data_IF_746947271085
#
_entry.id   IF_746947271085
#
_cell.length_a   1.000
_cell.length_b   1.000
_cell.length_c   1.000
_cell.angle_alpha   90.00
_cell.angle_beta   90.00
_cell.angle_gamma   90.00
#
_symmetry.space_group_name_H-M   'P 1'
#
loop_
_entity.id
_entity.type
_entity.pdbx_description
1 polymer ?
#
# COMPACT_ATOMS: atom_id res chain seq x y z
N UNK A 1 27.96 39.59 50.23
CA UNK A 1 27.64 38.14 49.46
C UNK A 1 26.60 38.26 48.44
N UNK A 2 27.27 37.19 47.50
CA UNK A 2 26.53 37.19 46.11
C UNK A 2 24.99 36.96 46.38
N UNK A 3 24.31 37.51 45.53
CA UNK A 3 22.63 37.66 45.39
C UNK A 3 21.68 36.35 45.13
N UNK A 4 23.34 35.27 44.68
CA UNK A 4 22.69 33.84 44.54
C UNK A 4 22.67 33.41 45.91
N UNK A 5 23.76 33.61 46.62
CA UNK A 5 23.55 32.90 47.74
C UNK A 5 22.49 33.19 48.72
N UNK A 6 22.29 34.63 48.36
CA UNK A 6 21.20 34.64 49.46
C UNK A 6 20.17 34.05 49.25
N UNK A 7 19.40 34.03 47.63
CA UNK A 7 18.42 33.60 47.31
C UNK A 7 18.46 32.20 47.82
N UNK A 8 19.68 31.05 47.68
CA UNK A 8 19.12 29.86 47.81
C UNK A 8 19.16 29.73 49.29
N UNK A 9 19.89 29.93 50.39
CA UNK A 9 19.55 30.21 51.56
C UNK A 9 18.15 30.45 52.20
N UNK A 10 17.21 31.54 51.78
CA UNK A 10 16.11 31.74 51.11
C UNK A 10 15.17 30.48 50.77
N UNK A 11 15.66 29.83 49.93
CA UNK A 11 14.91 28.71 49.28
C UNK A 11 14.83 27.49 49.88
N UNK A 12 16.66 27.25 50.22
CA UNK A 12 16.91 25.73 50.86
C UNK A 12 15.73 25.67 52.29
N UNK A 13 15.53 27.30 53.18
CA UNK A 13 15.06 27.40 54.21
C UNK A 13 13.43 27.30 54.24
N UNK A 14 12.93 27.52 53.28
CA UNK A 14 11.14 27.19 52.88
C UNK A 14 10.70 26.07 51.85
N UNK A 15 11.79 25.58 50.98
CA UNK A 15 11.21 24.67 49.99
C UNK A 15 12.02 23.45 50.13
N UNK A 16 13.02 23.80 51.12
CA UNK A 16 14.41 22.69 50.56
C UNK A 16 14.91 22.66 49.29
N UNK A 17 14.88 23.58 47.98
CA UNK A 17 14.92 23.33 46.71
C UNK A 17 16.41 24.63 46.71
N UNK A 18 17.47 24.45 45.51
CA UNK A 18 18.42 24.92 45.59
C UNK A 18 18.32 25.52 43.95
N UNK A 19 18.95 26.49 43.25
CA UNK A 19 18.84 26.73 42.49
C UNK A 19 20.32 27.14 41.68
N UNK A 20 20.63 26.33 40.69
CA UNK A 20 22.27 26.08 40.22
C UNK A 20 22.50 26.89 38.97
N UNK A 21 23.50 27.57 38.45
CA UNK A 21 23.95 28.26 37.34
C UNK A 21 23.65 26.52 36.19
N UNK A 22 23.00 26.45 35.35
CA UNK A 22 23.33 25.50 33.96
C UNK A 22 24.35 25.85 33.43
N UNK A 23 25.75 24.54 33.63
CA UNK A 23 26.69 24.67 32.40
C UNK A 23 26.05 24.67 30.80
N UNK A 24 26.96 25.71 30.23
CA UNK A 24 26.43 25.95 28.70
C UNK A 24 26.92 24.15 28.29
N UNK A 25 25.34 24.40 27.57
CA UNK A 25 25.89 22.96 26.38
C UNK A 25 26.57 22.99 25.42
N UNK A 26 27.51 22.08 25.28
CA UNK A 26 28.44 22.36 23.94
C UNK A 26 27.55 22.56 22.89
N UNK A 27 27.74 22.48 21.28
CA UNK A 27 27.25 22.45 20.34
C UNK A 27 27.62 20.58 19.83
N UNK A 28 26.75 20.33 19.46
CA UNK A 28 26.56 18.65 19.14
C UNK A 28 27.98 18.57 17.69
N UNK A 29 28.60 17.85 18.18
CA UNK A 29 30.03 17.51 17.27
C UNK A 29 29.63 16.65 16.14
N UNK A 30 30.39 17.19 14.53
CA UNK A 30 29.60 16.95 13.15
C UNK A 30 29.25 15.46 13.37
N UNK A 31 28.30 15.10 12.96
CA UNK A 31 27.75 14.24 13.21
C UNK A 31 28.66 12.90 11.49
N UNK A 32 29.08 12.24 12.09
CA UNK A 32 29.69 11.11 10.98
C UNK A 32 28.76 11.00 10.31
N UNK A 33 28.59 11.08 8.92
CA UNK A 33 27.62 10.21 8.05
C UNK A 33 27.59 9.12 8.50
N UNK A 34 27.04 8.18 8.66
CA UNK A 34 27.02 6.73 8.94
C UNK A 34 26.86 6.37 7.06
N UNK A 35 27.87 5.95 6.60
CA UNK A 35 27.95 4.98 5.52
C UNK A 35 26.93 5.24 4.69
N UNK A 36 26.17 5.37 3.61
CA UNK A 36 25.19 4.92 3.32
C UNK A 36 25.15 3.48 3.47
N UNK A 37 23.77 2.64 3.71
CA UNK A 37 24.20 1.02 3.24
C UNK A 37 24.43 0.54 2.30
N UNK A 38 25.62 -0.47 2.11
CA UNK A 38 25.74 -0.78 0.34
C UNK A 38 24.76 -1.67 0.07
N UNK A 39 23.75 -1.35 -1.10
CA UNK A 39 22.78 -2.05 -2.00
C UNK A 39 22.37 -3.15 -1.15
N UNK A 40 21.56 -3.82 -0.39
CA UNK A 40 21.59 -5.40 -0.18
C UNK A 40 20.98 -6.44 -1.14
N UNK A 41 22.07 -7.29 -1.14
CA UNK A 41 21.53 -8.12 -2.43
C UNK A 41 19.79 -8.44 -2.63
N UNK A 42 19.42 -8.99 -3.51
CA UNK A 42 18.32 -9.37 -3.45
C UNK A 42 17.73 -10.57 -2.87
N UNK A 43 16.84 -10.66 -1.98
CA UNK A 43 16.42 -11.64 -1.47
C UNK A 43 16.58 -13.38 -2.52
N UNK A 44 16.67 -14.05 -2.11
CA UNK A 44 16.93 -15.21 -3.45
C UNK A 44 15.23 -16.04 -1.89
N UNK A 45 14.45 -16.39 -2.91
CA UNK A 45 13.23 -17.08 -2.55
C UNK A 45 12.81 -18.06 -3.26
N UNK A 46 11.94 -19.24 -3.00
CA UNK A 46 11.43 -19.99 -3.93
C UNK A 46 9.69 -19.94 -4.02
N UNK A 47 9.44 -20.14 -5.44
CA UNK A 47 7.58 -20.86 -5.26
C UNK A 47 7.33 -21.77 -4.59
N UNK A 48 6.93 -22.24 -3.57
CA UNK A 48 6.12 -23.13 -2.69
C UNK A 48 5.32 -24.25 -3.80
N UNK A 49 6.24 -25.77 -3.68
CA UNK A 49 5.48 -26.82 -4.54
C UNK A 49 4.00 -27.08 -3.68
N UNK A 50 3.43 -27.36 -4.36
CA UNK A 50 1.73 -27.59 -4.24
C UNK A 50 1.58 -28.35 -3.11
N UNK A 51 2.76 -29.59 -2.44
CA UNK A 51 3.16 -30.10 -1.61
C UNK A 51 3.06 -29.35 0.35
N UNK A 52 3.91 -28.26 0.02
CA UNK A 52 4.26 -27.31 0.72
C UNK A 52 3.27 -26.23 1.21
N UNK A 53 2.28 -26.11 0.23
CA UNK A 53 1.37 -25.12 -0.03
C UNK A 53 0.80 -25.16 1.45
N UNK A 54 0.33 -26.39 2.15
CA UNK A 54 -0.58 -26.51 2.93
C UNK A 54 0.36 -26.47 4.73
N UNK A 55 1.23 -26.16 4.46
CA UNK A 55 2.52 -26.23 5.60
C UNK A 55 2.94 -24.66 5.64
N UNK A 56 3.18 -23.68 4.37
CA UNK A 56 4.24 -22.83 4.14
C UNK A 56 3.06 -21.45 4.14
N UNK A 57 1.66 -21.92 3.87
CA UNK A 57 0.60 -20.81 3.68
C UNK A 57 -0.63 -20.91 4.30
N UNK A 58 -0.80 -20.14 4.85
CA UNK A 58 -2.02 -20.01 5.76
C UNK A 58 -3.45 -19.47 5.24
N UNK A 59 -3.04 -18.18 4.40
CA UNK A 59 -4.35 -17.94 3.66
C UNK A 59 -4.16 -18.69 2.01
N UNK A 60 -5.47 -18.74 2.01
CA UNK A 60 -6.75 -19.26 0.48
C UNK A 60 -6.78 -18.11 0.02
N UNK A 61 -6.43 -18.37 -1.74
CA UNK A 61 -6.66 -17.45 -2.54
C UNK A 61 -6.76 -15.90 -2.08
N UNK A 62 -6.27 -15.12 -1.92
CA UNK A 62 -6.27 -13.97 -1.13
C UNK A 62 -6.33 -13.12 -2.31
N UNK A 63 -7.35 -11.60 -2.47
CA UNK A 63 -7.24 -10.92 -2.93
C UNK A 63 -5.72 -9.64 -3.54
N UNK A 64 -5.57 -9.61 -4.57
CA UNK A 64 -4.60 -8.01 -4.94
C UNK A 64 -5.52 -7.43 -5.93
N UNK A 65 -5.07 -6.39 -5.77
CA UNK A 65 -5.72 -4.91 -6.07
C UNK A 65 -4.26 -4.17 -6.74
N UNK A 66 -3.81 -4.77 -8.50
CA UNK A 66 -3.05 -4.06 -8.84
C UNK A 66 -3.49 -3.08 -9.54
N UNK A 67 -2.40 -1.34 -8.96
CA UNK A 67 -2.95 -0.52 -9.85
C UNK A 67 -2.15 0.46 -9.74
N UNK A 68 -2.42 1.89 -10.33
CA UNK A 68 -1.14 2.90 -10.39
C UNK A 68 -1.90 3.65 -9.15
N UNK A 69 -0.53 4.29 -8.67
CA UNK A 69 -1.13 5.14 -7.65
C UNK A 69 -2.16 6.62 -8.29
N UNK A 70 -3.29 6.50 -7.64
CA UNK A 70 -4.11 7.78 -8.08
C UNK A 70 -5.42 7.31 -9.15
N UNK A 71 -5.40 6.06 -8.94
CA UNK A 71 -6.24 5.29 -9.85
C UNK A 71 -7.69 5.22 -9.50
N UNK A 72 -8.02 5.35 -8.11
CA UNK A 72 -9.06 5.41 -7.50
C UNK A 72 -9.36 3.82 -6.60
N UNK A 73 -7.77 3.04 -6.47
CA UNK A 73 -8.17 1.54 -5.81
C UNK A 73 -8.84 1.85 -4.44
N UNK A 74 -8.40 3.01 -3.42
CA UNK A 74 -8.73 3.09 -2.38
C UNK A 74 -11.00 2.76 -2.10
N UNK A 75 -11.20 3.83 -3.41
CA UNK A 75 -12.73 3.40 -3.41
C UNK A 75 -12.72 2.24 -4.04
N UNK A 76 -12.04 1.28 -4.73
CA UNK A 76 -12.54 -0.09 -4.89
C UNK A 76 -12.18 -0.91 -3.71
N UNK A 77 -10.99 -0.85 -2.43
CA UNK A 77 -10.93 -0.82 -1.67
C UNK A 77 -12.15 -1.16 -0.55
N UNK A 78 -13.12 -0.21 -0.57
CA UNK A 78 -13.87 0.47 0.21
C UNK A 78 -15.19 -0.14 0.01
N UNK A 79 -15.37 0.11 -1.36
CA UNK A 79 -16.58 -1.31 -2.14
C UNK A 79 -16.60 -2.46 -1.34
N UNK A 80 -15.16 -3.19 -1.43
CA UNK A 80 -14.44 -4.51 -1.65
C UNK A 80 -15.19 -4.52 0.24
N UNK A 81 -14.17 -4.10 0.64
CA UNK A 81 -14.31 -3.92 2.46
C UNK A 81 -15.99 -3.89 2.90
N UNK A 82 -16.75 -3.18 2.06
CA UNK A 82 -17.91 -3.17 2.68
C UNK A 82 -19.14 -4.38 2.36
N UNK A 83 -18.24 -5.22 1.32
CA UNK A 83 -19.11 -6.48 1.50
C UNK A 83 -19.05 -7.49 3.14
N UNK A 84 -19.83 -8.58 3.07
CA UNK A 84 -19.57 -9.23 4.73
C UNK A 84 -18.22 -9.84 4.33
N UNK A 85 -18.11 -10.88 3.58
CA UNK A 85 -17.05 -11.96 3.00
C UNK A 85 -15.49 -11.48 2.75
N UNK A 86 -15.55 -10.35 2.48
CA UNK A 86 -14.19 -9.29 2.21
C UNK A 86 -13.35 -8.79 3.08
N UNK A 87 -12.17 -9.07 3.94
CA UNK A 87 -11.73 -7.92 4.83
C UNK A 87 -10.50 -7.07 4.18
N UNK A 88 -10.68 -5.91 3.69
CA UNK A 88 -9.57 -5.13 2.81
C UNK A 88 -9.24 -3.65 3.50
N UNK A 89 -8.28 -4.19 4.62
CA UNK A 89 -7.52 -2.94 5.01
C UNK A 89 -6.49 -1.92 4.66
N UNK A 90 -6.29 -1.17 5.72
CA UNK A 90 -5.54 -0.20 4.92
C UNK A 90 -3.94 -0.62 3.72
N UNK A 91 -3.63 0.11 3.29
CA UNK A 91 -2.38 -0.46 2.75
C UNK A 91 -1.79 -0.79 3.17
N UNK A 92 -1.07 -2.27 3.79
CA UNK A 92 0.05 -2.86 4.63
C UNK A 92 1.32 -2.85 3.68
N UNK A 93 1.62 -2.05 2.46
CA UNK A 93 2.81 -2.17 2.14
C UNK A 93 3.56 -3.49 2.42
N UNK A 94 3.09 -5.12 2.15
CA UNK A 94 3.80 -6.09 2.27
C UNK A 94 5.31 -6.13 1.76
N UNK A 95 5.27 -5.21 0.89
CA UNK A 95 6.72 -5.68 0.17
C UNK A 95 8.07 -5.05 1.10
N UNK A 96 7.14 -4.05 1.61
CA UNK A 96 8.39 -3.43 2.61
C UNK A 96 8.69 -4.18 4.21
N UNK A 97 8.04 -5.38 4.47
CA UNK A 97 8.10 -5.81 5.24
C UNK A 97 9.06 -7.12 5.05
N UNK A 98 10.64 -6.95 5.72
CA UNK A 98 11.67 -7.46 5.56
C UNK A 98 12.20 -8.26 6.57
N UNK A 99 13.29 -9.51 6.72
CA UNK A 99 13.83 -10.02 7.32
C UNK A 99 15.11 -9.87 7.69
N UNK A 100 15.49 -10.19 8.96
CA UNK A 100 17.31 -9.82 8.65
C UNK A 100 17.54 -11.02 9.45
N UNK A 101 18.91 -11.13 9.21
CA UNK A 101 19.80 -12.11 10.47
C UNK A 101 20.20 -11.33 11.36
N UNK A 102 20.25 -11.85 12.68
CA UNK A 102 20.96 -10.88 13.46
C UNK A 102 22.65 -11.74 13.44
N UNK A 103 22.51 -12.86 13.35
CA UNK A 103 24.04 -13.56 12.89
C UNK A 103 24.42 -14.39 11.97
N UNK A 104 25.09 -14.92 11.42
CA UNK A 104 25.74 -15.75 10.45
C UNK A 104 24.92 -16.95 11.08
N UNK A 105 24.93 -17.27 12.10
CA UNK A 105 24.69 -18.96 12.81
C UNK A 105 23.09 -19.03 12.35
N UNK A 106 22.52 -17.59 12.55
CA UNK A 106 20.85 -17.71 12.29
C UNK A 106 20.80 -17.93 11.11
N UNK A 107 21.21 -17.00 10.51
CA UNK A 107 21.38 -17.36 8.99
C UNK A 107 21.50 -19.02 8.51
N UNK A 108 22.84 -19.42 8.95
CA UNK A 108 22.97 -20.76 8.35
C UNK A 108 21.91 -21.99 9.11
N UNK A 109 21.39 -21.98 10.03
CA UNK A 109 20.32 -22.43 10.78
C UNK A 109 19.28 -22.31 9.83
N UNK A 110 18.45 -21.08 9.38
CA UNK A 110 17.41 -21.26 8.43
C UNK A 110 17.83 -21.69 7.10
N UNK A 111 18.82 -21.62 6.50
CA UNK A 111 19.28 -22.24 5.50
C UNK A 111 19.78 -23.65 5.58
N UNK A 112 19.74 -24.16 6.75
CA UNK A 112 19.97 -25.89 6.88
C UNK A 112 18.34 -26.61 7.06
N UNK A 113 17.23 -25.51 6.92
CA UNK A 113 15.79 -25.87 7.14
C UNK A 113 15.19 -25.53 6.07
N UNK A 114 16.28 -25.33 4.82
CA UNK A 114 16.37 -24.69 3.49
C UNK A 114 14.89 -23.72 3.29
N UNK A 115 15.39 -22.70 4.24
CA UNK A 115 14.12 -21.03 4.55
C UNK A 115 15.39 -20.15 4.02
N UNK A 116 15.60 -19.88 3.14
CA UNK A 116 16.09 -17.81 2.39
C UNK A 116 15.75 -17.52 3.26
N UNK A 117 15.99 -15.73 3.13
CA UNK A 117 15.45 -14.98 3.47
C UNK A 117 14.30 -14.23 2.66
N UNK A 118 13.91 -14.06 1.56
CA UNK A 118 13.24 -14.17 0.52
C UNK A 118 11.64 -15.12 1.01
N UNK A 119 11.95 -16.78 1.35
CA UNK A 119 11.20 -17.31 1.82
C UNK A 119 10.36 -17.10 3.17
N UNK A 120 11.28 -16.67 4.72
CA UNK A 120 10.79 -16.13 5.89
C UNK A 120 10.46 -14.62 5.45
N UNK A 121 10.32 -14.35 4.65
CA UNK A 121 9.89 -12.67 4.61
C UNK A 121 8.80 -13.29 3.49
N UNK A 122 8.04 -14.25 2.80
CA UNK A 122 6.99 -14.45 2.41
C UNK A 122 5.79 -15.32 3.42
N UNK A 123 6.71 -16.21 4.39
CA UNK A 123 6.04 -16.78 5.69
C UNK A 123 5.40 -15.40 6.77
N UNK A 124 6.33 -14.07 6.85
CA UNK A 124 6.16 -13.22 7.56
C UNK A 124 4.78 -12.21 6.47
N UNK A 125 4.98 -12.17 5.64
CA UNK A 125 3.39 -11.51 4.84
C UNK A 125 2.55 -12.55 5.14
N UNK A 126 2.15 -13.85 4.82
CA UNK A 126 1.40 -14.57 4.50
C UNK A 126 0.64 -14.68 6.47
N UNK A 127 1.56 -14.89 7.47
CA UNK A 127 1.48 -14.54 8.44
C UNK A 127 0.33 -13.32 8.89
N UNK A 128 0.72 -12.16 9.05
CA UNK A 128 0.44 -11.18 9.24
C UNK A 128 -1.08 -10.87 8.35
N UNK A 129 -1.03 -10.81 7.20
CA UNK A 129 -2.12 -11.35 6.16
C UNK A 129 -3.53 -12.12 6.83
N UNK A 130 -3.09 -13.03 7.04
CA UNK A 130 -3.36 -14.11 7.69
C UNK A 130 -4.25 -13.82 9.22
N UNK A 131 -3.56 -12.90 10.19
CA UNK A 131 -3.44 -12.65 11.27
C UNK A 131 -4.77 -12.08 10.92
N UNK A 132 -4.62 -10.61 10.48
CA UNK A 132 -5.73 -9.32 9.64
C UNK A 132 -6.94 -10.02 9.67
N UNK A 133 -6.69 -11.12 8.53
CA UNK A 133 -8.02 -11.54 8.24
C UNK A 133 -8.89 -12.97 9.37
N UNK A 134 -8.37 -13.52 10.03
CA UNK A 134 -8.89 -14.20 11.07
C UNK A 134 -9.47 -13.34 12.08
N UNK A 135 -8.93 -11.78 12.34
CA UNK A 135 -9.06 -11.04 13.65
C UNK A 135 -10.64 -9.99 12.67
N UNK A 136 -10.81 -10.11 11.64
CA UNK A 136 -11.95 -9.83 11.21
C UNK A 136 -12.74 -10.32 10.90
N UNK A 137 -13.03 -11.68 11.16
CA UNK A 137 -14.24 -12.91 11.10
C UNK A 137 -14.55 -12.76 10.07
N UNK A 138 -13.98 -12.45 8.67
CA UNK A 138 -14.55 -12.81 6.95
C UNK A 138 -13.89 -13.51 6.43
N UNK A 139 -13.88 -13.93 5.52
CA UNK A 139 -13.56 -14.97 4.61
C UNK A 139 -12.30 -14.78 3.77
N UNK A 140 -11.90 -13.90 3.28
CA UNK A 140 -11.04 -13.70 2.55
C UNK A 140 -10.65 -12.35 2.52
N UNK A 141 -9.08 -12.09 2.22
CA UNK A 141 -8.48 -10.92 2.30
C UNK A 141 -8.08 -9.96 1.35
N UNK A 142 -8.32 -8.63 1.26
CA UNK A 142 -8.13 -8.20 -0.25
C UNK A 142 -6.72 -6.82 0.13
N UNK A 143 -5.50 -7.36 -0.24
CA UNK A 143 -4.48 -6.13 0.00
C UNK A 143 -4.27 -5.72 -1.51
N UNK A 144 -4.50 -4.28 -0.74
CA UNK A 144 -4.66 -2.96 -1.98
C UNK A 144 -3.17 -1.91 -1.41
N UNK A 145 -1.74 -2.24 -2.28
CA UNK A 145 -0.73 -1.38 -2.25
C UNK A 145 -0.31 -1.19 -3.77
N UNK A 146 -0.70 0.04 -3.87
CA UNK A 146 0.21 0.35 -4.96
C UNK A 146 1.19 -0.03 -5.72
N UNK A 147 2.35 0.00 -4.90
CA UNK A 147 3.89 -0.41 -5.20
C UNK A 147 3.33 -1.62 -5.48
N UNK A 148 3.30 -2.59 -4.89
CA UNK A 148 2.76 -4.43 -5.16
C UNK A 148 2.72 -4.41 -6.64
N UNK A 149 2.45 -3.77 -7.57
CA UNK A 149 2.51 -3.55 -9.05
C UNK A 149 4.00 -4.17 -9.31
N UNK A 150 5.08 -3.55 -8.63
CA UNK A 150 6.39 -3.87 -8.89
C UNK A 150 7.06 -5.06 -8.54
N UNK A 151 5.92 -5.14 -7.99
CA UNK A 151 6.45 -7.64 -6.80
C UNK A 151 5.70 -8.38 -7.50
N UNK A 152 4.78 -8.06 -8.47
CA UNK A 152 3.79 -8.98 -9.15
C UNK A 152 3.97 -10.77 -9.31
N UNK A 153 5.14 -10.65 -9.81
CA UNK A 153 5.88 -12.21 -9.93
C UNK A 153 6.04 -12.65 -8.24
N UNK A 154 6.62 -11.70 -7.46
CA UNK A 154 7.13 -11.94 -6.24
C UNK A 154 5.82 -12.75 -4.93
N UNK A 155 4.91 -11.99 -5.61
CA UNK A 155 3.54 -12.12 -4.79
C UNK A 155 2.59 -13.34 -5.22
N UNK A 156 2.89 -13.34 -6.76
CA UNK A 156 2.11 -14.88 -7.38
C UNK A 156 3.03 -15.93 -6.74
N UNK A 157 4.41 -16.00 -6.76
CA UNK A 157 5.36 -17.03 -6.12
C UNK A 157 4.89 -17.33 -4.58
N UNK A 158 4.99 -16.36 -3.70
CA UNK A 158 4.52 -16.29 -2.46
C UNK A 158 2.77 -16.77 -2.70
N UNK A 159 2.41 -16.48 -3.22
CA UNK A 159 0.42 -16.93 -3.38
C UNK A 159 0.37 -17.53 -4.36
N UNK A 160 0.76 -18.91 -4.97
CA UNK A 160 0.23 -19.50 -6.50
C UNK A 160 -1.35 -19.48 -6.96
N UNK A 161 -2.07 -19.25 -5.76
CA UNK A 161 -3.41 -19.24 -5.98
C UNK A 161 -4.58 -17.57 -5.59
N UNK A 162 -3.35 -17.00 -6.09
CA UNK A 162 -3.88 -15.58 -5.41
C UNK A 162 -4.45 -14.77 -6.66
N UNK A 163 -5.91 -13.94 -6.39
CA UNK A 163 -6.64 -13.70 -7.57
C UNK A 163 -6.08 -12.02 -7.72
N UNK A 164 -5.94 -11.52 -9.12
CA UNK A 164 -5.28 -10.51 -9.20
C UNK A 164 -6.97 -9.69 -9.76
N UNK A 165 -6.88 -8.52 -9.68
CA UNK A 165 -7.79 -7.69 -9.72
C UNK A 165 -6.74 -6.32 -10.36
N UNK A 166 -6.89 -6.03 -11.39
CA UNK A 166 -6.44 -4.95 -12.19
C UNK A 166 -7.02 -3.39 -11.95
N UNK A 167 -7.07 -2.70 -11.63
CA UNK A 167 -7.57 -1.19 -11.51
C UNK A 167 -6.86 -0.20 -12.53
N UNK A 168 -7.43 0.10 -13.86
CA UNK A 168 -7.02 1.26 -14.74
C UNK A 168 -8.35 2.35 -14.82
N UNK A 169 -7.25 3.51 -15.29
CA UNK A 169 -8.01 4.91 -15.25
C UNK A 169 -7.48 5.49 -16.07
N UNK A 170 -7.77 6.69 -16.90
CA UNK A 170 -6.87 7.43 -17.78
C UNK A 170 -5.71 7.64 -17.32
N UNK A 171 -4.55 7.79 -18.42
CA UNK A 171 -3.22 7.82 -17.87
C UNK A 171 -3.17 9.48 -17.27
N UNK A 172 -3.34 10.16 -18.07
CA UNK A 172 -3.93 12.02 -17.83
C UNK A 172 -4.69 12.08 -16.64
N UNK A 173 -5.50 11.48 -16.79
CA UNK A 173 -6.12 11.76 -15.03
C UNK A 173 -5.82 11.19 -14.06
N UNK A 174 -4.72 10.03 -14.06
CA UNK A 174 -3.67 9.65 -12.72
C UNK A 174 -2.69 10.58 -12.92
N UNK A 175 -1.96 11.30 -13.33
CA UNK A 175 -1.13 12.00 -13.57
C UNK A 175 -1.66 13.41 -13.39
N UNK A 176 -2.54 14.39 -13.61
CA UNK A 176 -3.21 15.14 -13.22
C UNK A 176 -3.46 15.03 -11.59
N UNK A 177 -4.49 13.99 -11.15
CA UNK A 177 -4.21 14.03 -9.95
C UNK A 177 -3.01 13.52 -8.74
N UNK A 178 -2.09 13.20 -9.77
CA UNK A 178 -0.51 13.19 -8.84
C UNK A 178 -0.14 14.68 -8.40
N UNK A 179 -0.35 15.36 -9.49
CA UNK A 179 0.10 16.94 -9.88
C UNK A 179 -0.46 17.67 -8.76
N UNK A 180 -1.88 17.61 -8.42
CA UNK A 180 -2.87 18.29 -7.75
C UNK A 180 -2.76 17.49 -6.09
N UNK A 181 -2.02 16.71 -5.92
CA UNK A 181 -1.60 16.13 -4.45
C UNK A 181 -0.68 17.14 -3.58
N UNK A 182 0.38 17.53 -4.54
CA UNK A 182 1.29 18.87 -4.05
C UNK A 182 2.41 18.73 -5.22
N UNK A 183 1.06 20.32 -5.75
CA UNK A 183 1.42 21.04 -7.01
C UNK A 183 2.67 22.02 -6.91
N UNK A 184 3.26 22.44 -5.47
CA UNK A 184 3.94 23.29 -5.25
C UNK A 184 5.36 22.54 -5.10
N UNK A 185 5.35 20.76 -5.62
CA UNK A 185 6.81 20.34 -5.23
C UNK A 185 6.55 19.63 -6.46
N UNK A 186 6.07 19.53 -7.18
CA UNK A 186 6.14 18.66 -8.44
C UNK A 186 4.96 19.40 -9.93
N UNK A 187 5.75 19.46 -10.84
CA UNK A 187 5.15 19.76 -11.96
C UNK A 187 4.66 18.55 -12.52
N UNK A 188 3.72 19.53 -13.53
CA UNK A 188 3.12 18.44 -14.25
C UNK A 188 3.67 17.17 -14.73
N UNK A 189 5.12 17.88 -15.44
CA UNK A 189 5.74 16.67 -16.25
C UNK A 189 6.36 15.55 -15.38
N UNK A 190 6.73 15.88 -14.17
CA UNK A 190 7.18 15.28 -13.34
C UNK A 190 6.53 13.92 -12.80
N UNK A 191 5.01 14.59 -12.78
CA UNK A 191 3.96 13.43 -12.10
C UNK A 191 3.23 12.77 -13.16
N UNK A 192 3.61 12.88 -14.33
CA UNK A 192 3.68 11.97 -15.86
C UNK A 192 4.65 11.67 -15.67
N UNK A 193 5.74 11.28 -15.52
CA UNK A 193 6.79 10.30 -15.38
C UNK A 193 6.43 9.86 -14.56
N UNK A 194 5.80 10.20 -13.23
CA UNK A 194 5.56 9.26 -12.24
C UNK A 194 5.10 8.33 -11.78
N UNK A 195 3.59 8.78 -12.50
CA UNK A 195 2.40 7.88 -12.67
C UNK A 195 3.03 6.75 -13.66
N UNK A 196 3.73 8.05 -14.85
CA UNK A 196 4.03 6.39 -15.75
C UNK A 196 4.67 5.18 -15.18
N UNK A 197 5.15 5.34 -14.47
CA UNK A 197 6.43 4.15 -13.64
C UNK A 197 5.43 2.96 -12.99
N UNK A 198 4.62 3.70 -11.97
CA UNK A 198 3.40 3.01 -11.65
C UNK A 198 2.34 2.54 -12.97
N UNK A 199 1.82 2.87 -13.94
CA UNK A 199 0.98 2.37 -14.71
C UNK A 199 1.92 1.29 -16.12
N UNK A 200 3.32 1.48 -16.09
CA UNK A 200 4.39 0.31 -16.85
C UNK A 200 3.97 -0.88 -15.79
N UNK A 201 3.95 -0.58 -14.47
CA UNK A 201 4.60 -1.53 -13.55
C UNK A 201 3.12 -2.34 -13.60
N UNK A 202 2.07 -1.66 -13.63
CA UNK A 202 0.39 -2.53 -13.90
C UNK A 202 0.77 -3.30 -14.81
N UNK A 203 1.06 -2.74 -15.99
CA UNK A 203 0.59 -3.08 -17.67
C UNK A 203 1.16 -4.83 -17.61
N UNK A 204 2.79 -4.54 -17.15
CA UNK A 204 3.56 -5.76 -17.05
C UNK A 204 3.20 -6.50 -15.78
N UNK A 205 2.30 -6.43 -15.17
CA UNK A 205 1.34 -7.07 -14.09
C UNK A 205 0.37 -8.09 -14.99
N UNK A 206 -0.06 -7.31 -15.61
CA UNK A 206 -1.06 -7.60 -16.31
C UNK A 206 -1.10 -8.56 -17.47
N UNK A 207 0.55 -8.32 -18.22
CA UNK A 207 0.82 -9.00 -19.09
C UNK A 207 1.12 -10.27 -18.32
N UNK A 208 1.44 -10.57 -17.61
CA UNK A 208 2.76 -11.83 -16.97
C UNK A 208 1.16 -12.81 -15.91
N UNK A 209 0.08 -12.04 -15.75
CA UNK A 209 -1.02 -12.82 -14.74
C UNK A 209 -1.93 -13.38 -16.03
N UNK A 210 -2.41 -14.64 -15.74
CA UNK A 210 -3.51 -14.96 -16.36
C UNK A 210 -3.82 -14.91 -15.61
N UNK A 211 -5.45 -15.42 -16.11
CA UNK A 211 -6.76 -15.04 -15.68
C UNK A 211 -6.76 -14.14 -14.23
N UNK A 212 -6.02 -12.75 -14.32
CA UNK A 212 -6.61 -11.80 -13.54
C UNK A 212 -7.53 -10.95 -14.21
N UNK A 213 -8.54 -10.09 -13.40
CA UNK A 213 -9.69 -9.09 -13.61
C UNK A 213 -9.49 -7.69 -14.05
N UNK A 214 -10.00 -7.32 -15.01
CA UNK A 214 -9.48 -5.41 -15.31
C UNK A 214 -10.72 -5.45 -15.41
N UNK A 215 -10.94 -3.95 -14.60
CA UNK A 215 -11.57 -3.26 -14.43
C UNK A 215 -11.18 -1.83 -14.88
N UNK A 216 -12.28 -0.91 -15.39
CA UNK A 216 -11.57 1.01 -15.42
C UNK A 216 -12.15 2.20 -14.18
N UNK A 217 -11.48 2.60 -13.51
CA UNK A 217 -12.12 3.51 -12.66
C UNK A 217 -13.39 4.40 -12.98
N UNK A 218 -12.87 4.47 -14.78
CA UNK A 218 -14.82 5.53 -14.81
C UNK A 218 -15.87 4.68 -15.03
N UNK A 219 -15.50 3.30 -15.45
CA UNK A 219 -16.57 2.43 -15.65
C UNK A 219 -17.43 1.64 -13.94
N UNK A 220 -16.76 2.11 -12.89
CA UNK A 220 -16.97 2.25 -12.28
C UNK A 220 -18.08 3.02 -10.89
N UNK A 221 -17.21 4.58 -11.60
CA UNK A 221 -17.69 5.69 -11.20
C UNK A 221 -18.84 5.89 -12.13
N UNK A 222 -19.29 5.53 -12.69
CA UNK A 222 -20.42 5.69 -14.14
C UNK A 222 -21.72 4.10 -14.00
N UNK A 223 -21.62 3.24 -13.18
CA UNK A 223 -22.18 1.86 -13.12
C UNK A 223 -21.77 0.99 -12.16
N UNK A 224 -21.32 1.33 -11.05
CA UNK A 224 -20.89 0.70 -10.06
C UNK A 224 -21.63 -0.29 -9.72
N UNK A 225 -22.69 -0.09 -9.52
CA UNK A 225 -23.51 -2.01 -9.32
C UNK A 225 -23.03 -3.24 -10.24
N UNK A 226 -23.08 -2.55 -12.00
CA UNK A 226 -22.84 -3.64 -12.51
C UNK A 226 -21.14 -3.96 -12.48
N UNK A 227 -20.61 -3.02 -12.46
CA UNK A 227 -18.97 -3.25 -12.57
C UNK A 227 -18.46 -4.29 -11.01
N UNK A 228 -19.60 -4.07 -9.90
CA UNK A 228 -19.37 -4.63 -8.55
C UNK A 228 -19.86 -5.94 -8.65
N UNK A 229 -21.10 -6.18 -9.39
CA UNK A 229 -21.84 -7.60 -10.37
C UNK A 229 -20.40 -8.78 -10.68
N UNK A 230 -19.84 -8.02 -11.73
CA UNK A 230 -19.23 -8.32 -12.73
C UNK A 230 -17.52 -8.77 -11.56
N UNK A 231 -17.19 -7.95 -10.82
CA UNK A 231 -16.35 -7.99 -10.41
C UNK A 231 -16.63 -9.65 -8.85
N UNK A 232 -17.71 -9.30 -8.70
CA UNK A 232 -18.12 -10.30 -7.33
C UNK A 232 -18.14 -12.00 -7.92
N UNK A 233 -18.85 -12.00 -9.66
CA UNK A 233 -18.93 -12.74 -10.35
C UNK A 233 -17.19 -13.40 -10.40
N UNK A 234 -16.10 -12.84 -10.75
CA UNK A 234 -14.97 -13.45 -10.90
C UNK A 234 -14.31 -13.67 -9.49
N UNK A 235 -14.77 -12.71 -8.74
CA UNK A 235 -14.37 -13.39 -6.88
C UNK A 235 -15.14 -14.49 -6.12
N UNK A 236 -16.08 -15.55 -7.05
CA UNK A 236 -16.75 -16.43 -7.03
C UNK A 236 -17.65 -15.79 -5.53
N UNK A 237 -18.39 -14.91 -5.35
CA UNK A 237 -19.32 -14.71 -4.48
C UNK A 237 -20.52 -13.77 -5.23
N UNK A 238 -21.49 -13.62 -4.26
CA UNK A 238 -22.45 -13.38 -4.51
C UNK A 238 -22.27 -11.58 -4.06
N UNK A 239 -23.22 -10.77 -4.95
CA UNK A 239 -23.14 -9.27 -5.12
C UNK A 239 -24.08 -8.87 -3.52
N UNK A 240 -23.40 -7.88 -3.05
CA UNK A 240 -24.11 -7.15 -1.92
C UNK A 240 -24.40 -5.82 -2.10
N UNK A 241 -25.48 -5.60 -1.92
CA UNK A 241 -26.06 -3.88 -2.00
C UNK A 241 -25.19 -3.12 -1.28
N UNK A 242 -24.75 -3.65 0.52
CA UNK A 242 -24.34 -2.79 1.21
C UNK A 242 -22.49 -2.28 0.59
N UNK A 243 -21.76 -3.12 -0.39
CA UNK A 243 -20.68 -2.39 -0.98
C UNK A 243 -21.35 -0.92 -1.61
N UNK A 244 -22.27 -0.17 -2.38
CA UNK A 244 -22.30 0.69 -2.94
C UNK A 244 -22.76 1.68 -1.58
N UNK A 245 -22.86 1.69 -0.53
CA UNK A 245 -22.78 1.98 0.38
C UNK A 245 -22.05 2.56 1.77
N UNK A 246 -20.75 1.91 1.43
CA UNK A 246 -19.67 1.65 1.60
C UNK A 246 -19.66 2.44 2.98
N UNK A 247 -19.81 3.95 3.20
CA UNK A 247 -19.52 4.88 4.39
C UNK A 247 -20.45 4.16 5.56
N UNK A 248 -21.93 3.82 5.67
CA UNK A 248 -22.44 3.72 6.83
C UNK A 248 -21.54 2.16 7.65
N UNK A 249 -20.65 2.05 7.44
CA UNK A 249 -20.21 1.06 8.35
C UNK A 249 -18.96 1.88 9.53
N UNK A 250 -18.99 1.50 10.25
CA UNK A 250 -18.17 2.61 11.57
C UNK A 250 -16.98 2.99 11.11
N UNK A 251 -16.55 4.22 11.87
CA UNK A 251 -15.23 5.86 11.24
C UNK A 251 -14.03 4.74 11.39
N UNK A 252 -14.02 3.24 11.90
CA UNK A 252 -12.56 2.54 12.12
C UNK A 252 -12.03 2.33 10.93
N UNK A 253 -12.87 2.23 9.64
CA UNK A 253 -12.17 1.72 8.69
C UNK A 253 -10.90 2.77 8.14
N UNK A 254 -11.13 4.04 8.47
CA UNK A 254 -10.08 4.87 7.70
C UNK A 254 -9.42 5.24 8.71
N UNK A 255 -8.21 5.13 8.48
CA UNK A 255 -6.64 5.25 9.27
C UNK A 255 -6.09 6.55 8.92
N UNK A 256 -6.43 7.70 9.36
CA UNK A 256 -5.78 8.87 9.31
C UNK A 256 -4.41 8.65 9.02
N UNK A 257 -3.71 9.25 8.04
CA UNK A 257 -1.99 8.94 7.34
C UNK A 257 -1.76 7.78 6.64
N UNK A 258 -2.31 7.09 6.34
CA UNK A 258 -2.40 5.29 5.68
C UNK A 258 -3.05 5.66 4.39
N UNK A 259 -3.19 6.82 3.32
CA UNK A 259 -3.63 7.22 2.38
C UNK A 259 -5.43 6.80 2.19
N UNK A 260 -5.77 6.71 3.09
CA UNK A 260 -7.65 6.87 2.62
C UNK A 260 -7.99 8.13 3.49
N UNK A 261 -7.37 8.56 3.57
CA UNK A 261 -8.15 9.99 4.08
C UNK A 261 -8.00 11.22 3.37
N UNK A 262 -9.31 10.97 2.44
CA UNK A 262 -9.85 11.89 1.55
C UNK A 262 -11.44 12.24 1.68
N UNK A 263 -11.72 13.41 1.67
CA UNK A 263 -13.09 14.15 1.94
C UNK A 263 -14.33 13.15 1.01
N UNK A 264 -13.90 12.73 -0.53
CA UNK A 264 -14.23 12.52 -1.13
C UNK A 264 -14.93 10.49 -0.78
N UNK A 265 -13.88 9.90 -0.30
CA UNK A 265 -13.89 8.97 -0.02
C UNK A 265 -15.17 9.02 1.53
N UNK A 266 -14.94 10.23 1.96
CA UNK A 266 -15.76 9.98 3.49
C UNK A 266 -17.38 10.29 3.00
N UNK A 267 -17.62 10.22 1.55
CA UNK A 267 -18.97 10.03 1.58
C UNK A 267 -19.99 9.17 1.64
N UNK A 268 -18.44 7.94 1.71
CA UNK A 268 -19.22 6.89 1.77
C UNK A 268 -20.10 6.25 0.87
N UNK A 269 -20.53 6.77 -0.28
CA UNK A 269 -21.23 6.30 -1.81
C UNK A 269 -20.08 6.51 -2.36
N UNK A 270 -20.20 5.91 -4.32
CA UNK A 270 -19.48 6.25 -5.32
C UNK A 270 -19.67 7.49 -5.68
N UNK A 271 -18.66 8.49 -6.19
CA UNK A 271 -19.25 9.75 -6.67
C UNK A 271 -19.07 9.76 -8.01
N UNK A 272 -19.21 10.24 -9.03
CA UNK A 272 -19.52 10.36 -10.48
C UNK A 272 -18.06 11.08 -11.05
N UNK A 273 -17.82 10.85 -11.88
CA UNK A 273 -16.20 10.50 -12.19
C UNK A 273 -15.84 12.17 -13.01
N UNK A 274 -15.04 12.82 -12.88
CA UNK A 274 -14.75 13.74 -13.81
C UNK A 274 -14.23 13.66 -15.21
N UNK A 275 -14.89 14.43 -16.08
CA UNK A 275 -14.79 14.17 -17.83
C UNK A 275 -13.13 13.89 -18.44
N UNK A 276 -13.35 12.53 -19.01
CA UNK A 276 -12.25 12.03 -19.92
C UNK A 276 -11.43 13.07 -20.45
N UNK A 277 -10.14 13.28 -20.13
CA UNK A 277 -9.42 14.02 -21.02
C UNK A 277 -9.52 14.15 -22.29
N UNK A 278 -9.41 15.08 -23.68
CA UNK A 278 -9.43 14.97 -24.61
C UNK A 278 -8.16 14.61 -25.41
N UNK A 279 -8.26 14.13 -26.44
CA UNK A 279 -6.94 13.68 -27.25
C UNK A 279 -5.77 14.66 -27.72
N UNK A 280 -5.88 15.44 -27.56
CA UNK A 280 -4.96 17.06 -27.72
C UNK A 280 -4.48 17.59 -26.02
N UNK A 281 -5.07 16.83 -25.25
CA UNK A 281 -4.25 17.07 -23.70
C UNK A 281 -3.80 15.75 -23.42
N UNK A 282 -3.50 14.89 -24.37
CA UNK A 282 -2.34 13.45 -23.66
C UNK A 282 -0.95 14.17 -23.80
N UNK A 283 -0.01 13.96 -22.83
CA UNK A 283 1.32 14.25 -22.97
C UNK A 283 2.13 13.58 -23.94
N UNK A 284 3.03 14.01 -24.79
CA UNK A 284 3.59 12.25 -25.49
C UNK A 284 4.08 11.28 -25.01
N UNK A 285 4.78 11.68 -23.96
CA UNK A 285 5.50 10.36 -22.58
C UNK A 285 4.19 9.65 -21.85
N UNK A 286 2.76 10.13 -22.29
CA UNK A 286 1.79 9.32 -21.80
C UNK A 286 1.29 8.49 -22.92
N UNK A 287 0.83 9.33 -24.31
CA UNK A 287 0.60 8.44 -25.46
C UNK A 287 0.28 6.90 -25.66
N UNK A 288 1.31 6.25 -25.40
CA UNK A 288 1.67 4.73 -25.86
C UNK A 288 1.09 3.93 -24.33
N UNK A 289 0.65 4.29 -23.12
CA UNK A 289 -0.05 3.95 -22.52
C UNK A 289 -1.60 4.28 -22.50
N UNK A 290 -1.98 5.31 -23.00
CA UNK A 290 -2.76 5.65 -23.66
C UNK A 290 -3.65 4.50 -24.05
N UNK A 291 -2.63 4.53 -25.74
CA UNK A 291 -3.08 3.20 -26.68
C UNK A 291 -3.36 1.95 -25.76
N UNK A 292 -2.11 1.57 -25.10
CA UNK A 292 -2.16 0.19 -24.53
C UNK A 292 -3.39 -0.31 -23.63
N UNK A 293 -3.76 1.10 -22.67
CA UNK A 293 -4.97 0.52 -22.44
C UNK A 293 -6.26 1.27 -22.79
N UNK A 294 -6.05 1.01 -24.04
CA UNK A 294 -7.59 1.15 -25.20
C UNK A 294 -8.58 2.44 -24.60
N UNK A 295 -7.58 4.20 -24.04
CA UNK A 295 -8.09 5.17 -23.98
C UNK A 295 -7.97 6.14 -25.16
N UNK A 296 -6.84 5.59 -26.41
CA UNK A 296 -7.34 6.09 -27.76
C UNK A 296 -7.79 5.21 -28.61
N UNK A 297 -8.04 5.85 -29.85
CA UNK A 297 -8.57 4.93 -31.16
C UNK A 297 -7.24 5.14 -32.03
#
# INVERSE_FOLDING_TARGET
MSLMRSLNRALSATTGLQVRKAAAVAPPGPKNAAAKPGKRPTPVYRCPAPVDLATDRLLREPVFIMSPVRSGSTLLRMLLNAHPRFHAPHELHIRRLEVDFGSKLSQRAMSALDLERGDLEHLLWDRVMHRELVRSGKDFIVEKTPSNAFVYRRIRDCWPDARFVFLLRHPVSVARSWHEGDPGKRTFDEAAADALRYMRAVDNARKGITGGHTLRYEDITAGPEKEMRRLCAFLDVDFEPSMLDYGRKDDTQVVKGLGDWRDKIRTGQVQSGRPLPAEDEIPEILRPMCEAWGYTS
#
